data_IF_991298152639
#
_entry.id   IF_991298152639
#
_cell.length_a   1.000
_cell.length_b   1.000
_cell.length_c   1.000
_cell.angle_alpha   90.00
_cell.angle_beta   90.00
_cell.angle_gamma   90.00
#
_symmetry.space_group_name_H-M   'P 1'
#
loop_
_entity.id
_entity.type
_entity.pdbx_description
1 polymer ?
#
# COMPACT_ATOMS: atom_id res chain seq x y z
N UNK A 1 -2.43 -17.71 -8.12
CA UNK A 1 -2.00 -16.40 -8.88
C UNK A 1 -0.37 -16.92 -9.26
N UNK A 2 0.19 -16.15 -10.37
CA UNK A 2 1.41 -16.70 -10.79
C UNK A 2 2.36 -15.64 -9.55
N UNK A 3 3.56 -15.80 -9.51
CA UNK A 3 4.20 -15.04 -8.65
C UNK A 3 5.56 -16.10 -8.10
N UNK A 4 6.11 -15.13 -7.29
CA UNK A 4 6.99 -15.83 -6.30
C UNK A 4 6.70 -15.76 -4.87
N UNK A 5 7.55 -16.90 -3.80
CA UNK A 5 6.91 -16.41 -2.56
C UNK A 5 8.72 -16.50 -1.89
N UNK A 6 9.16 -15.44 -0.73
CA UNK A 6 10.52 -16.44 0.10
C UNK A 6 9.59 -16.22 1.28
N UNK A 7 10.46 -17.31 1.95
CA UNK A 7 10.50 -17.02 3.46
C UNK A 7 11.56 -17.59 3.95
N UNK A 8 12.24 -16.98 5.01
CA UNK A 8 13.13 -17.24 6.32
C UNK A 8 13.14 -18.48 7.24
N UNK A 9 14.11 -19.60 7.65
CA UNK A 9 14.43 -20.37 7.96
C UNK A 9 15.09 -19.90 9.49
N UNK A 10 14.80 -19.09 10.46
CA UNK A 10 15.81 -18.32 11.55
C UNK A 10 17.16 -19.06 11.45
N UNK A 11 18.01 -18.70 11.30
CA UNK A 11 19.39 -18.97 11.59
C UNK A 11 19.80 -20.31 10.71
N UNK A 12 19.12 -20.35 9.34
CA UNK A 12 19.48 -21.51 8.75
C UNK A 12 19.68 -20.79 7.51
N UNK A 13 18.30 -20.17 6.43
CA UNK A 13 18.49 -20.13 5.19
C UNK A 13 17.41 -19.13 4.95
N UNK A 14 17.21 -18.88 3.39
CA UNK A 14 16.16 -18.41 2.64
C UNK A 14 15.82 -19.00 1.70
N UNK A 15 14.69 -18.84 1.89
CA UNK A 15 13.84 -20.01 0.01
C UNK A 15 13.37 -19.32 -0.51
N UNK A 16 12.96 -19.51 -1.92
CA UNK A 16 12.38 -18.80 -2.86
C UNK A 16 11.63 -20.06 -3.54
N UNK A 17 10.18 -19.95 -3.82
CA UNK A 17 9.44 -20.63 -4.30
C UNK A 17 8.65 -19.57 -5.29
N UNK A 18 8.38 -20.93 -6.81
CA UNK A 18 7.17 -20.60 -7.35
C UNK A 18 6.21 -20.63 -7.31
N UNK A 19 5.47 -20.24 -7.04
CA UNK A 19 3.67 -20.19 -6.40
C UNK A 19 3.03 -21.19 -7.63
N UNK A 20 2.83 -21.19 -8.90
CA UNK A 20 2.11 -22.19 -9.14
C UNK A 20 2.94 -23.39 -9.68
N UNK A 21 4.17 -24.00 -9.78
CA UNK A 21 4.49 -25.10 -10.01
C UNK A 21 4.90 -25.79 -8.16
N UNK A 22 4.99 -24.33 -7.31
CA UNK A 22 5.63 -25.38 -5.60
C UNK A 22 7.09 -25.20 -5.80
N UNK A 23 7.82 -25.41 -7.00
CA UNK A 23 8.94 -25.94 -6.78
C UNK A 23 9.65 -24.46 -5.86
N UNK A 24 10.85 -24.76 -5.06
CA UNK A 24 11.70 -24.56 -4.10
C UNK A 24 13.36 -24.58 -4.47
N UNK A 25 13.72 -23.44 -3.86
CA UNK A 25 15.29 -23.43 -4.28
C UNK A 25 15.91 -22.18 -2.87
N UNK A 26 16.82 -22.49 -2.39
CA UNK A 26 17.36 -21.62 -1.65
C UNK A 26 18.04 -20.59 -2.09
N UNK A 27 17.93 -19.80 -1.83
CA UNK A 27 18.33 -18.21 -1.39
C UNK A 27 19.23 -17.02 -0.93
N UNK A 28 19.47 -17.92 0.22
CA UNK A 28 19.96 -16.62 1.02
C UNK A 28 20.37 -18.12 1.65
N UNK A 29 21.81 -18.23 2.49
CA UNK A 29 22.83 -18.69 3.32
C UNK A 29 22.74 -18.07 5.18
N UNK A 30 22.22 -18.66 5.84
CA UNK A 30 22.90 -18.12 6.85
C UNK A 30 24.51 -17.65 7.68
N UNK A 31 25.14 -16.64 7.63
CA UNK A 31 26.55 -16.35 8.01
C UNK A 31 26.16 -16.12 9.52
N UNK A 32 26.68 -16.96 10.27
CA UNK A 32 27.15 -16.14 11.81
C UNK A 32 28.17 -15.02 11.88
N UNK A 33 29.31 -14.74 10.76
CA UNK A 33 30.34 -13.73 10.58
C UNK A 33 29.88 -12.45 9.97
N UNK A 34 28.75 -12.47 9.83
CA UNK A 34 27.97 -11.15 9.15
C UNK A 34 27.49 -10.19 10.40
N UNK A 35 27.62 -9.64 10.49
CA UNK A 35 27.40 -8.03 11.59
C UNK A 35 25.75 -8.00 11.36
N UNK A 36 25.62 -7.42 12.70
CA UNK A 36 23.71 -7.33 12.60
C UNK A 36 23.10 -8.62 14.01
N UNK A 37 21.91 -8.06 13.74
CA UNK A 37 20.75 -8.36 14.75
C UNK A 37 19.70 -9.56 13.57
N UNK A 38 19.87 -9.05 12.60
CA UNK A 38 18.31 -9.17 11.55
C UNK A 38 19.44 -10.22 10.24
N UNK A 39 19.91 -9.91 9.55
CA UNK A 39 20.24 -9.94 7.92
C UNK A 39 21.65 -10.26 7.52
N UNK A 40 21.93 -11.30 8.87
CA UNK A 40 22.96 -12.51 8.24
C UNK A 40 22.70 -13.81 7.67
N UNK A 41 22.43 -13.39 6.73
CA UNK A 41 22.38 -14.01 5.44
C UNK A 41 23.11 -13.90 4.06
N UNK A 42 24.25 -14.45 3.67
CA UNK A 42 24.57 -14.13 2.24
C UNK A 42 23.92 -14.52 1.13
N UNK A 43 23.45 -13.88 -0.28
CA UNK A 43 23.08 -14.14 -1.25
C UNK A 43 23.44 -16.02 -1.76
N UNK A 44 22.31 -16.26 -2.60
CA UNK A 44 22.87 -17.37 -3.22
C UNK A 44 22.63 -17.24 -4.68
N UNK A 45 23.04 -16.87 -5.46
CA UNK A 45 22.68 -16.39 -6.87
C UNK A 45 22.04 -17.52 -7.78
N UNK A 46 22.24 -18.56 -7.40
CA UNK A 46 21.93 -19.98 -8.18
C UNK A 46 20.38 -20.05 -8.04
N UNK A 47 20.19 -19.93 -6.49
CA UNK A 47 18.75 -20.02 -6.29
C UNK A 47 17.86 -19.10 -7.23
N UNK A 48 18.29 -17.46 -7.45
CA UNK A 48 17.79 -16.71 -8.28
C UNK A 48 17.70 -17.19 -9.73
N UNK A 49 18.91 -17.65 -10.80
CA UNK A 49 19.23 -17.83 -11.63
C UNK A 49 18.49 -18.98 -12.23
N UNK A 50 18.45 -20.20 -11.27
CA UNK A 50 17.82 -21.48 -11.92
C UNK A 50 16.24 -21.30 -11.59
N UNK A 51 15.90 -20.85 -10.26
CA UNK A 51 14.32 -20.60 -10.21
C UNK A 51 14.09 -19.44 -10.38
N UNK A 52 14.30 -18.67 -9.96
CA UNK A 52 13.59 -16.96 -9.76
C UNK A 52 13.84 -16.52 -11.40
N UNK A 53 14.37 -16.32 -11.91
CA UNK A 53 14.31 -15.76 -13.44
C UNK A 53 13.40 -16.90 -14.40
N UNK A 54 13.44 -18.08 -14.38
CA UNK A 54 12.45 -18.81 -15.04
C UNK A 54 11.34 -18.75 -14.86
N UNK A 55 10.90 -18.40 -13.42
CA UNK A 55 10.02 -18.19 -12.99
C UNK A 55 9.13 -16.73 -13.49
N UNK A 56 9.44 -16.04 -13.38
CA UNK A 56 9.58 -14.32 -13.89
C UNK A 56 9.01 -14.58 -15.03
N UNK A 57 9.87 -15.32 -16.11
CA UNK A 57 9.65 -15.29 -17.32
C UNK A 57 8.11 -16.14 -17.41
N UNK A 58 8.07 -17.44 -16.98
CA UNK A 58 6.64 -18.44 -16.79
C UNK A 58 5.44 -17.24 -16.43
N UNK A 59 5.81 -16.18 -15.39
CA UNK A 59 5.01 -15.23 -15.34
C UNK A 59 4.25 -14.30 -16.05
N UNK A 60 5.42 -13.99 -17.35
CA UNK A 60 4.83 -13.09 -18.23
C UNK A 60 3.81 -13.75 -19.74
N UNK A 61 4.49 -15.12 -19.34
CA UNK A 61 3.20 -16.13 -20.55
C UNK A 61 1.96 -16.18 -19.74
N UNK A 62 1.98 -16.33 -18.73
CA UNK A 62 0.40 -16.64 -17.53
C UNK A 62 -0.58 -15.89 -18.66
N UNK A 63 -1.86 -16.33 -18.74
CA UNK A 63 -3.02 -15.26 -18.85
C UNK A 63 -3.27 -14.18 -17.82
N UNK A 64 -2.88 -14.26 -16.33
CA UNK A 64 -3.13 -13.35 -15.37
C UNK A 64 -2.87 -12.09 -15.67
N UNK A 65 -3.47 -10.88 -15.56
CA UNK A 65 -2.77 -9.91 -15.44
C UNK A 65 -1.78 -8.83 -14.15
N UNK A 66 -2.04 -10.34 -12.92
CA UNK A 66 -1.47 -10.04 -12.15
C UNK A 66 -0.70 -10.75 -11.09
N UNK A 67 0.54 -11.00 -11.01
CA UNK A 67 2.11 -11.44 -10.58
C UNK A 67 1.84 -10.56 -9.21
N UNK A 68 2.12 -11.83 -8.11
CA UNK A 68 2.87 -11.53 -6.60
C UNK A 68 4.09 -11.77 -6.88
N UNK A 69 4.72 -10.94 -6.08
CA UNK A 69 6.16 -11.23 -5.58
C UNK A 69 6.56 -10.71 -4.35
N UNK A 70 6.60 -11.89 -3.36
CA UNK A 70 6.70 -11.56 -2.00
C UNK A 70 8.26 -12.38 -1.22
N UNK A 71 8.99 -12.16 -0.56
CA UNK A 71 9.64 -10.66 -0.55
C UNK A 71 10.58 -10.12 -2.03
N UNK A 72 10.58 -8.91 -1.74
CA UNK A 72 12.00 -8.20 -2.84
C UNK A 72 13.19 -7.27 -1.55
N UNK A 73 14.55 -7.67 -1.56
CA UNK A 73 15.29 -7.28 -0.80
C UNK A 73 16.58 -7.52 -0.68
N UNK A 74 17.68 -7.67 -0.08
CA UNK A 74 19.05 -7.23 -0.66
C UNK A 74 19.32 -8.75 -1.24
N UNK A 75 18.67 -9.76 -0.85
CA UNK A 75 19.27 -11.05 -1.59
C UNK A 75 19.13 -10.83 -2.83
N UNK A 76 18.03 -10.03 -3.44
CA UNK A 76 17.87 -10.26 -5.03
C UNK A 76 19.19 -9.17 -5.39
N UNK A 77 19.74 -8.23 -4.88
CA UNK A 77 20.83 -7.10 -5.58
C UNK A 77 21.72 -7.60 -6.20
N UNK A 78 22.21 -8.60 -5.66
CA UNK A 78 23.40 -9.37 -6.36
C UNK A 78 23.15 -9.94 -7.36
N UNK A 79 21.96 -10.41 -7.96
CA UNK A 79 21.80 -11.30 -9.03
C UNK A 79 21.37 -9.92 -10.11
N UNK A 80 21.61 -9.31 -11.12
CA UNK A 80 21.38 -8.58 -12.05
C UNK A 80 20.63 -9.54 -13.21
N UNK A 81 20.98 -10.84 -12.91
CA UNK A 81 19.72 -11.70 -14.33
C UNK A 81 18.33 -11.28 -13.91
N UNK A 82 17.96 -11.40 -12.33
CA UNK A 82 17.03 -11.98 -12.00
C UNK A 82 15.96 -9.97 -11.86
N UNK A 83 17.08 -9.38 -11.15
CA UNK A 83 16.42 -7.63 -11.58
C UNK A 83 16.32 -7.32 -12.79
N UNK A 84 17.31 -7.63 -14.14
CA UNK A 84 16.44 -7.87 -15.56
C UNK A 84 15.35 -8.38 -15.83
N UNK A 85 15.32 -9.78 -15.39
CA UNK A 85 13.83 -10.34 -15.81
C UNK A 85 12.56 -9.55 -14.58
N UNK A 86 12.78 -9.34 -13.77
CA UNK A 86 12.10 -8.68 -12.98
C UNK A 86 11.69 -6.89 -13.64
N UNK A 87 12.74 -6.33 -14.12
CA UNK A 87 11.82 -5.29 -14.72
C UNK A 87 11.27 -5.49 -16.05
N UNK A 88 11.64 -6.54 -16.69
CA UNK A 88 10.75 -6.93 -17.77
C UNK A 88 9.56 -7.36 -17.73
N UNK A 89 9.16 -8.22 -15.93
CA UNK A 89 8.05 -8.32 -15.96
C UNK A 89 6.95 -7.31 -15.64
N UNK A 90 7.94 -6.08 -15.07
CA UNK A 90 6.84 -4.68 -14.77
C UNK A 90 6.44 -3.82 -15.94
N UNK A 91 7.18 -4.21 -17.39
CA UNK A 91 6.53 -3.41 -18.52
C UNK A 91 5.46 -4.41 -19.10
N UNK A 92 4.98 -5.80 -18.79
CA UNK A 92 4.37 -6.91 -19.01
C UNK A 92 2.84 -6.99 -18.51
N UNK A 93 3.50 -6.99 -16.72
CA UNK A 93 1.88 -7.03 -15.79
C UNK A 93 1.82 -6.39 -14.59
N UNK A 94 1.30 -6.61 -14.20
CA UNK A 94 0.32 -5.52 -13.00
C UNK A 94 1.51 -6.66 -11.67
N UNK A 95 2.19 -5.96 -11.32
CA UNK A 95 2.63 -6.67 -9.92
C UNK A 95 2.67 -6.02 -8.66
N UNK A 96 2.20 -7.41 -7.70
CA UNK A 96 1.96 -6.62 -5.98
C UNK A 96 3.44 -6.96 -5.80
N UNK A 97 4.00 -6.50 -5.48
CA UNK A 97 5.04 -6.33 -4.42
C UNK A 97 5.70 -5.80 -3.12
N UNK A 98 6.01 -7.08 -2.51
CA UNK A 98 6.61 -6.86 -1.13
C UNK A 98 7.91 -5.94 -1.13
N UNK A 99 8.22 -5.34 -0.89
CA UNK A 99 9.71 -4.41 -0.84
C UNK A 99 10.51 -3.69 0.53
N UNK A 100 11.44 -4.58 0.99
CA UNK A 100 12.04 -3.96 1.72
C UNK A 100 12.07 -2.98 1.97
N UNK A 101 12.21 -2.28 3.12
CA UNK A 101 12.98 -0.71 3.31
C UNK A 101 14.17 -0.99 3.17
N UNK A 102 15.63 -0.67 2.65
CA UNK A 102 16.63 -1.01 2.60
C UNK A 102 16.76 0.45 1.58
N UNK A 103 18.32 0.91 1.81
CA UNK A 103 18.82 1.82 0.92
C UNK A 103 19.61 1.25 -0.16
N UNK A 104 18.78 0.45 -1.10
CA UNK A 104 19.27 -0.36 -2.66
C UNK A 104 19.01 0.32 -3.70
N UNK A 105 19.87 0.57 -4.48
CA UNK A 105 19.42 1.50 -5.51
C UNK A 105 18.62 0.32 -6.49
N UNK A 106 18.27 -0.71 -6.37
CA UNK A 106 17.35 -1.95 -7.09
C UNK A 106 15.45 -1.53 -6.66
N UNK A 107 15.95 -1.34 -5.37
CA UNK A 107 14.66 -1.10 -4.41
C UNK A 107 13.99 0.35 -4.61
N UNK A 108 15.07 1.21 -4.65
CA UNK A 108 14.75 2.88 -4.85
C UNK A 108 14.44 2.94 -6.16
N UNK A 109 14.86 2.35 -7.22
CA UNK A 109 14.47 2.20 -8.67
C UNK A 109 12.67 1.86 -8.59
N UNK A 110 12.40 0.57 -7.94
CA UNK A 110 11.02 -0.21 -7.93
C UNK A 110 10.44 0.87 -7.38
N UNK A 111 10.43 1.85 -6.48
CA UNK A 111 9.39 2.55 -5.78
C UNK A 111 9.54 3.98 -5.98
N UNK A 112 10.49 4.20 -7.14
CA UNK A 112 10.64 5.51 -7.63
C UNK A 112 9.54 5.79 -9.04
N UNK A 113 9.52 4.46 -9.66
CA UNK A 113 8.41 4.29 -10.48
C UNK A 113 7.41 5.23 -10.88
N UNK A 114 7.64 6.13 -12.08
CA UNK A 114 6.17 7.18 -12.31
C UNK A 114 4.55 5.88 -12.20
N UNK A 115 4.84 4.87 -12.32
CA UNK A 115 4.01 3.52 -12.76
C UNK A 115 3.59 2.78 -10.91
N UNK A 116 4.07 2.84 -10.58
CA UNK A 116 3.70 2.47 -8.81
C UNK A 116 3.11 3.24 -8.01
N UNK A 117 2.32 2.45 -7.53
CA UNK A 117 1.33 2.69 -6.25
C UNK A 117 2.57 2.53 -5.17
N UNK A 118 3.34 3.35 -4.28
CA UNK A 118 3.99 2.86 -3.29
C UNK A 118 3.25 2.86 -1.60
N UNK A 119 3.01 1.70 -1.02
CA UNK A 119 2.22 1.84 0.22
C UNK A 119 3.35 2.05 1.50
N UNK A 120 3.37 2.24 2.32
CA UNK A 120 4.41 2.12 3.51
C UNK A 120 3.60 1.51 4.72
N UNK A 121 4.18 0.47 5.04
CA UNK A 121 3.19 -0.30 6.25
C UNK A 121 3.24 0.03 7.37
N UNK A 122 4.42 0.43 7.38
CA UNK A 122 4.75 1.39 9.28
C UNK A 122 3.89 2.73 8.95
N UNK A 123 3.67 2.99 8.16
CA UNK A 123 2.80 4.90 7.98
C UNK A 123 1.42 4.56 6.69
N UNK A 124 0.74 3.23 6.31
CA UNK A 124 -0.18 2.92 5.41
C UNK A 124 -0.84 3.74 4.65
N UNK A 125 -1.36 4.96 5.53
CA UNK A 125 -2.06 6.31 4.94
C UNK A 125 -1.70 7.42 5.05
N UNK A 126 0.17 7.75 5.64
CA UNK A 126 0.84 8.82 5.54
C UNK A 126 1.06 9.69 4.37
N UNK A 127 0.99 9.17 2.95
CA UNK A 127 0.59 10.12 1.82
C UNK A 127 -0.77 9.67 1.37
N UNK A 128 -2.06 9.38 2.08
CA UNK A 128 -2.78 9.35 1.38
C UNK A 128 -4.17 10.29 1.93
N UNK A 129 -5.00 11.05 1.18
CA UNK A 129 -5.95 12.10 1.51
C UNK A 129 -6.94 11.29 1.91
N UNK A 130 -8.20 11.78 3.09
CA UNK A 130 -9.30 11.27 3.54
C UNK A 130 -10.77 12.16 3.06
N UNK A 131 -11.23 11.81 2.19
CA UNK A 131 -12.52 12.31 1.83
C UNK A 131 -13.76 12.12 2.98
N UNK A 132 -14.41 13.00 4.14
CA UNK A 132 -15.36 12.42 5.09
C UNK A 132 -16.04 13.30 5.00
N UNK A 133 -17.56 11.89 4.15
CA UNK A 133 -18.77 12.61 3.00
C UNK A 133 -19.84 12.54 4.12
N UNK A 134 -19.87 13.75 4.68
CA UNK A 134 -20.96 14.17 5.31
C UNK A 134 -22.03 14.84 5.34
N UNK A 135 -22.71 14.83 3.74
CA UNK A 135 -24.29 15.46 2.99
C UNK A 135 -24.81 14.78 3.17
N UNK A 136 -25.03 13.38 3.77
CA UNK A 136 -26.16 12.35 3.68
C UNK A 136 -27.66 13.48 4.44
N UNK A 137 -29.05 12.89 4.05
CA UNK A 137 -30.03 13.66 4.44
C UNK A 137 -30.56 13.00 5.31
N UNK A 138 -30.27 12.11 5.58
CA UNK A 138 -30.63 10.85 6.91
C UNK A 138 -32.52 10.72 6.99
N UNK A 139 -32.65 10.59 5.46
CA UNK A 139 -34.36 10.08 5.15
C UNK A 139 -34.95 9.17 6.03
N UNK A 140 -33.94 8.35 6.05
CA UNK A 140 -34.42 6.88 6.91
C UNK A 140 -34.19 6.76 8.70
N UNK A 141 -33.93 7.83 8.93
CA UNK A 141 -33.51 7.77 10.36
C UNK A 141 -34.42 8.65 11.05
N UNK A 142 -34.86 9.66 10.05
CA UNK A 142 -35.92 11.40 10.44
C UNK A 142 -35.46 12.23 10.82
N UNK A 143 -34.14 13.05 10.77
CA UNK A 143 -32.92 13.02 11.61
C UNK A 143 -31.82 13.21 10.70
N UNK A 144 -30.93 14.45 10.55
CA UNK A 144 -29.24 14.02 10.59
C UNK A 144 -28.78 13.33 11.34
N UNK A 145 -28.52 11.66 10.64
CA UNK A 145 -27.86 10.96 11.69
C UNK A 145 -26.65 11.06 11.57
N UNK A 146 -26.22 11.90 11.50
CA UNK A 146 -24.17 12.22 12.06
C UNK A 146 -24.35 13.78 13.25
N UNK A 147 -25.65 13.77 13.33
CA UNK A 147 -25.75 14.73 14.23
C UNK A 147 -26.11 13.74 15.52
N UNK A 148 -26.66 12.49 15.72
CA UNK A 148 -27.54 11.43 16.53
C UNK A 148 -26.47 11.79 17.70
N UNK A 149 -26.91 11.64 19.20
CA UNK A 149 -26.03 11.05 20.28
C UNK A 149 -25.28 9.69 19.91
N UNK A 150 -24.32 9.85 20.09
CA UNK A 150 -23.79 8.47 20.15
C UNK A 150 -23.03 8.25 21.35
N UNK A 151 -23.50 7.88 22.68
CA UNK A 151 -22.47 8.28 23.64
C UNK A 151 -22.03 8.92 24.38
N UNK A 152 -22.85 10.30 24.24
CA UNK A 152 -22.88 11.71 24.40
C UNK A 152 -22.09 12.91 23.57
N UNK A 153 -22.17 12.36 22.74
CA UNK A 153 -20.95 13.12 21.55
C UNK A 153 -22.16 12.80 20.08
N UNK A 154 -21.92 13.60 19.38
CA UNK A 154 -22.58 13.91 18.09
C UNK A 154 -21.57 12.62 17.21
N UNK A 155 -22.35 11.65 16.17
CA UNK A 155 -21.73 10.34 15.83
C UNK A 155 -20.65 11.17 14.61
N UNK A 156 -20.81 11.94 14.44
CA UNK A 156 -19.73 13.03 13.11
C UNK A 156 -18.56 13.01 13.87
N UNK A 157 -18.52 13.42 15.03
CA UNK A 157 -17.33 13.81 16.22
C UNK A 157 -16.32 12.20 16.22
N UNK A 158 -16.81 10.89 16.45
CA UNK A 158 -16.10 9.59 16.40
C UNK A 158 -15.62 9.41 15.27
N UNK A 159 -16.09 9.94 14.08
CA UNK A 159 -15.05 9.72 13.07
C UNK A 159 -14.16 10.78 12.78
N UNK A 160 -14.40 11.42 13.16
CA UNK A 160 -13.43 12.84 13.20
C UNK A 160 -12.30 12.54 14.13
N UNK A 161 -12.31 11.82 15.11
CA UNK A 161 -11.74 11.14 16.08
C UNK A 161 -10.74 10.26 15.53
N UNK A 162 -11.60 8.93 14.96
CA UNK A 162 -10.96 7.61 14.49
C UNK A 162 -10.34 8.33 12.91
N UNK A 163 -10.23 9.61 12.55
CA UNK A 163 -9.07 9.67 11.12
C UNK A 163 -8.53 10.78 11.86
N UNK A 164 -7.80 10.72 12.97
CA UNK A 164 -7.15 11.69 14.07
C UNK A 164 -5.78 11.45 13.24
N UNK A 165 -5.12 12.46 12.80
CA UNK A 165 -3.71 11.94 12.84
C UNK A 165 -3.47 10.86 11.66
N UNK A 166 -3.96 9.78 11.41
CA UNK A 166 -4.22 8.96 10.95
C UNK A 166 -3.67 9.29 9.11
N UNK A 167 -4.14 10.09 8.36
CA UNK A 167 -3.90 10.68 6.92
C UNK A 167 -3.20 11.82 6.62
N UNK A 168 -2.86 11.82 5.71
CA UNK A 168 -1.64 13.32 5.05
C UNK A 168 -2.59 14.61 5.45
N UNK A 169 -3.85 14.15 4.57
CA UNK A 169 -4.72 15.05 4.24
C UNK A 169 -6.06 14.70 5.11
N UNK A 170 -7.39 15.82 5.31
CA UNK A 170 -8.73 15.43 5.71
C UNK A 170 -9.24 16.50 5.83
N UNK A 171 -10.39 16.32 4.76
CA UNK A 171 -11.34 16.79 4.63
C UNK A 171 -12.93 16.82 4.89
N UNK A 172 -13.85 17.05 5.08
CA UNK A 172 -15.37 17.31 5.94
C UNK A 172 -16.13 17.63 4.49
N UNK A 173 -16.81 16.84 3.99
CA UNK A 173 -17.36 17.55 2.47
C UNK A 173 -19.49 17.44 3.40
N UNK A 174 -19.98 18.09 3.20
CA UNK A 174 -21.33 18.65 4.24
C UNK A 174 -22.09 19.73 3.44
N UNK A 175 -23.49 19.47 3.48
CA UNK A 175 -24.37 20.41 3.30
C UNK A 175 -25.22 20.75 4.67
N UNK A 176 -24.44 20.74 5.95
CA UNK A 176 -25.01 20.77 6.63
C UNK A 176 -24.26 21.59 7.79
N UNK A 177 -24.59 23.03 7.93
CA UNK A 177 -23.87 23.54 8.98
C UNK A 177 -23.41 23.49 10.21
N UNK A 178 -24.20 22.89 10.69
CA UNK A 178 -23.66 21.92 12.04
C UNK A 178 -22.60 21.46 12.29
N UNK A 179 -22.27 20.78 11.25
CA UNK A 179 -21.29 20.07 10.99
C UNK A 179 -20.29 20.58 10.47
N UNK A 180 -20.13 21.63 9.63
CA UNK A 180 -19.34 22.61 8.97
C UNK A 180 -18.87 22.97 10.53
N UNK A 181 -19.73 23.99 11.67
CA UNK A 181 -19.00 24.67 13.05
C UNK A 181 -18.47 23.69 13.75
N UNK A 182 -18.83 22.35 14.11
CA UNK A 182 -17.96 21.66 14.59
C UNK A 182 -16.94 21.38 14.23
N UNK A 183 -16.35 20.89 12.58
CA UNK A 183 -15.27 20.85 12.32
C UNK A 183 -14.25 21.84 12.30
N UNK A 184 -14.84 23.43 12.58
CA UNK A 184 -14.58 23.98 12.77
C UNK A 184 -13.38 24.77 14.01
N UNK A 185 -14.61 23.60 15.08
CA UNK A 185 -13.88 24.39 16.80
C UNK A 185 -12.97 23.17 16.74
N UNK A 186 -12.84 22.09 15.30
CA UNK A 186 -11.51 21.24 15.32
C UNK A 186 -10.73 21.43 14.45
N UNK A 187 -10.16 22.79 13.84
CA UNK A 187 -9.69 22.76 13.00
C UNK A 187 -9.44 22.20 11.84
N UNK A 188 -10.64 21.48 11.29
CA UNK A 188 -10.55 20.37 10.25
C UNK A 188 -11.14 21.08 9.02
N UNK A 189 -10.60 20.98 7.67
CA UNK A 189 -10.94 21.89 6.46
C UNK A 189 -11.97 21.15 6.13
N UNK A 190 -13.26 22.12 5.61
CA UNK A 190 -14.62 21.75 5.55
C UNK A 190 -14.98 22.32 4.22
N UNK A 191 -15.62 21.87 3.17
CA UNK A 191 -16.44 22.17 1.98
C UNK A 191 -17.83 22.24 2.21
N UNK A 192 -18.54 22.94 2.44
CA UNK A 192 -19.88 23.26 2.69
C UNK A 192 -20.73 23.58 1.27
N UNK A 193 -21.67 22.84 0.58
CA UNK A 193 -22.17 22.58 -0.78
C UNK A 193 -23.56 22.06 -0.67
N UNK A 194 -24.38 22.61 -1.73
CA UNK A 194 -25.81 21.97 -2.03
C UNK A 194 -25.95 21.46 -2.92
N UNK A 195 -25.28 20.90 -3.72
CA UNK A 195 -25.77 19.97 -5.09
C UNK A 195 -26.29 18.20 -4.73
N UNK A 196 -26.88 17.76 -5.73
CA UNK A 196 -27.96 16.77 -5.55
C UNK A 196 -26.96 15.65 -5.39
N UNK A 197 -25.76 14.82 -6.05
CA UNK A 197 -25.25 14.01 -6.06
C UNK A 197 -24.40 13.76 -5.17
N UNK A 198 -24.28 12.12 -4.92
CA UNK A 198 -22.90 11.76 -4.31
C UNK A 198 -21.56 12.08 -4.64
N UNK A 199 -21.84 11.86 -5.82
CA UNK A 199 -20.37 12.18 -6.79
C UNK A 199 -19.80 13.59 -7.00
N UNK A 200 -20.72 14.42 -6.58
CA UNK A 200 -20.33 16.07 -6.39
C UNK A 200 -19.96 16.37 -5.06
N UNK A 201 -20.58 15.29 -3.76
CA UNK A 201 -19.60 15.52 -2.76
C UNK A 201 -18.11 14.77 -2.89
N UNK A 202 -17.87 13.60 -3.67
CA UNK A 202 -16.55 13.28 -3.60
C UNK A 202 -15.95 14.26 -4.61
N UNK A 203 -16.18 14.57 -5.54
CA UNK A 203 -15.63 15.38 -6.02
C UNK A 203 -15.06 17.07 -5.33
N UNK A 204 -15.86 17.41 -4.70
CA UNK A 204 -16.00 18.67 -4.18
C UNK A 204 -14.99 18.55 -3.07
N UNK A 205 -14.90 17.47 -2.14
CA UNK A 205 -13.87 16.47 -1.46
C UNK A 205 -12.20 16.70 -2.09
N UNK A 206 -12.06 15.88 -3.16
CA UNK A 206 -11.03 15.81 -4.16
C UNK A 206 -10.62 17.57 -4.43
N UNK A 207 -11.00 18.20 -4.98
CA UNK A 207 -10.83 19.58 -5.45
C UNK A 207 -10.00 20.28 -3.65
N UNK A 208 -10.84 19.85 -2.55
CA UNK A 208 -10.05 20.87 -1.51
C UNK A 208 -8.93 20.21 -0.98
N UNK A 209 -8.52 19.11 -1.47
CA UNK A 209 -6.88 18.38 -1.09
C UNK A 209 -6.05 18.68 -2.10
N UNK A 210 -4.90 19.73 -1.74
CA UNK A 210 -3.71 20.39 -2.38
C UNK A 210 -2.74 19.04 -2.31
N UNK A 211 -1.66 19.24 -3.31
CA UNK A 211 -0.72 18.65 -3.82
C UNK A 211 -1.11 17.05 -3.48
N UNK A 212 -2.16 16.57 -3.77
CA UNK A 212 -2.31 14.76 -3.70
C UNK A 212 -2.74 14.51 -5.49
N UNK A 213 -2.21 13.90 -5.85
CA UNK A 213 -2.14 13.67 -7.22
C UNK A 213 -2.84 12.34 -7.31
#
# INVERSE_FOLDING_TARGET
MPGLTSWAEPGKAVYLRENRSGKTMQVGAFDPSLPGHGNRMTPMQEGFTELGVPALLRCMEADSRWVTIDEVGYLESGCEEYQQAFRTLLEHKRVAAVVRKQPLAFLQELCCREDALVVDLDDPFGAIGCVIMASGQGRRFGSNKLLADFHGEPMIARILDATEGIFLQRVVVTRHEEIAHLCKDRDIPTVLHNLPNRNDTVRRGLEAMEGLD
#
